data_IF_656605059211
#
_entry.id   IF_656605059211
#
_cell.length_a   1.000
_cell.length_b   1.000
_cell.length_c   1.000
_cell.angle_alpha   90.00
_cell.angle_beta   90.00
_cell.angle_gamma   90.00
#
_symmetry.space_group_name_H-M   'P 1'
#
loop_
_entity.id
_entity.type
_entity.pdbx_description
1 polymer ?
#
# COMPACT_ATOMS: atom_id res chain seq x y z
N UNK A 1 -11.19 10.43 28.01
CA UNK A 1 -10.67 10.24 26.70
C UNK A 1 -9.53 10.79 26.22
N UNK A 2 -9.65 11.96 26.32
CA UNK A 2 -8.43 12.82 25.34
C UNK A 2 -7.35 12.95 25.89
N UNK A 3 -6.63 12.96 27.52
CA UNK A 3 -5.71 12.80 28.07
C UNK A 3 -5.15 11.43 27.85
N UNK A 4 -6.09 10.77 27.45
CA UNK A 4 -5.43 9.09 27.78
C UNK A 4 -4.83 8.80 26.25
N UNK A 5 -5.87 9.40 25.92
CA UNK A 5 -5.50 9.18 24.32
C UNK A 5 -3.83 9.87 23.67
N UNK A 6 -3.85 11.24 24.40
CA UNK A 6 -2.44 11.96 24.31
C UNK A 6 -1.43 11.34 25.30
N UNK A 7 -1.82 10.88 25.97
CA UNK A 7 -0.58 9.51 26.79
C UNK A 7 -0.10 8.69 25.52
N UNK A 8 -1.51 7.96 25.05
CA UNK A 8 -1.24 6.58 24.19
C UNK A 8 -0.42 7.00 23.22
N UNK A 9 -0.49 8.11 22.53
CA UNK A 9 0.15 8.82 21.85
C UNK A 9 1.77 9.12 21.77
N UNK A 10 1.96 9.51 22.99
CA UNK A 10 3.20 9.81 23.25
C UNK A 10 3.75 8.49 23.75
N UNK A 11 3.39 7.56 24.17
CA UNK A 11 3.69 6.12 24.62
C UNK A 11 4.13 5.44 23.06
N UNK A 12 3.45 5.67 22.30
CA UNK A 12 3.54 5.00 20.69
C UNK A 12 5.22 5.75 20.03
N UNK A 13 5.11 7.42 20.50
CA UNK A 13 6.41 7.45 19.70
C UNK A 13 7.44 7.19 20.47
N UNK A 14 7.33 7.20 22.22
CA UNK A 14 8.31 7.08 22.69
C UNK A 14 9.25 5.39 22.41
N UNK A 15 8.31 4.55 21.73
CA UNK A 15 8.45 3.39 21.35
C UNK A 15 8.95 3.11 19.96
N UNK A 16 8.29 4.27 19.38
CA UNK A 16 9.30 3.91 18.21
C UNK A 16 10.66 4.68 17.89
N UNK A 17 11.05 5.64 18.95
CA UNK A 17 12.55 5.84 19.46
C UNK A 17 13.32 5.03 19.72
N UNK A 18 12.60 3.77 20.11
CA UNK A 18 13.57 2.67 20.96
C UNK A 18 13.52 1.77 19.53
N UNK A 19 12.71 1.68 18.52
CA UNK A 19 13.38 0.96 17.28
C UNK A 19 14.26 1.10 16.28
N UNK A 20 14.73 0.38 15.48
CA UNK A 20 15.67 1.21 14.54
C UNK A 20 15.00 1.42 13.05
N UNK A 21 14.07 2.81 13.41
CA UNK A 21 13.40 3.34 12.56
C UNK A 21 13.92 3.58 11.22
N UNK A 22 15.23 3.56 10.93
CA UNK A 22 16.00 3.30 9.75
C UNK A 22 15.54 1.94 8.83
N UNK A 23 15.80 0.68 9.79
CA UNK A 23 15.45 -0.15 9.31
C UNK A 23 13.55 -0.46 9.16
N UNK A 24 12.73 0.36 9.12
CA UNK A 24 11.41 0.05 9.16
C UNK A 24 10.60 1.79 8.68
N UNK A 25 10.95 2.29 7.42
CA UNK A 25 10.61 3.67 7.11
C UNK A 25 9.28 3.46 6.65
N UNK A 26 8.62 2.66 6.22
CA UNK A 26 6.85 2.51 6.07
C UNK A 26 6.34 2.30 7.36
N UNK A 27 6.83 1.39 8.44
CA UNK A 27 5.90 1.30 9.78
C UNK A 27 6.24 2.93 10.09
N UNK A 28 6.95 3.52 10.32
CA UNK A 28 7.25 4.98 10.81
C UNK A 28 6.19 5.57 10.18
N UNK A 29 6.34 5.76 8.32
CA UNK A 29 4.95 6.63 7.94
C UNK A 29 3.45 6.36 7.86
N UNK A 30 3.21 4.74 8.58
CA UNK A 30 2.20 4.48 9.12
C UNK A 30 2.00 5.30 10.10
N UNK A 31 2.67 5.18 11.26
CA UNK A 31 2.54 5.64 12.51
C UNK A 31 2.34 7.47 12.45
N UNK A 32 3.36 7.58 11.61
CA UNK A 32 3.26 9.08 11.79
C UNK A 32 2.25 9.87 10.94
N UNK A 33 1.18 9.14 10.03
CA UNK A 33 0.26 9.69 9.19
C UNK A 33 -1.14 9.63 9.59
N UNK A 34 -1.04 8.81 11.06
CA UNK A 34 -2.14 8.16 11.79
C UNK A 34 -2.70 7.11 10.90
N UNK A 35 -2.03 5.93 10.09
CA UNK A 35 -2.89 5.11 9.51
C UNK A 35 -3.50 3.84 10.10
N UNK A 36 -4.72 3.85 9.97
CA UNK A 36 -5.61 3.07 10.52
C UNK A 36 -5.66 1.38 9.48
N UNK A 37 -6.02 0.58 10.66
CA UNK A 37 -5.38 -0.94 10.22
C UNK A 37 -6.04 -1.01 8.54
N UNK A 38 -7.24 -0.77 8.77
CA UNK A 38 -8.06 -0.83 7.10
C UNK A 38 -7.56 -0.09 6.52
N UNK A 39 -7.08 1.00 6.23
CA UNK A 39 -5.75 1.53 5.35
C UNK A 39 -4.39 1.09 5.06
N UNK A 40 -4.08 0.63 6.04
CA UNK A 40 -2.84 -0.60 5.79
C UNK A 40 -2.92 -1.72 5.78
N UNK A 41 -3.79 -2.83 5.80
CA UNK A 41 -4.87 -3.65 4.49
C UNK A 41 -4.97 -3.34 3.23
N UNK A 42 -5.31 -2.46 3.05
CA UNK A 42 -5.98 -1.55 1.46
C UNK A 42 -4.36 -1.44 0.49
N UNK A 43 -3.77 -0.53 1.71
CA UNK A 43 -1.97 -0.66 0.89
C UNK A 43 -1.37 -1.61 0.35
N UNK A 44 -1.74 -2.82 1.51
CA UNK A 44 -0.55 -4.04 1.34
C UNK A 44 -1.41 -4.83 0.54
N UNK A 45 -2.56 -5.00 0.10
CA UNK A 45 -3.84 -5.67 -0.90
C UNK A 45 -3.44 -5.12 -2.01
N UNK A 46 -3.34 -3.53 -2.28
CA UNK A 46 -3.11 -2.98 -3.22
C UNK A 46 -1.69 -3.37 -4.36
N UNK A 47 -0.71 -3.57 -3.34
CA UNK A 47 0.71 -3.65 -3.68
C UNK A 47 0.73 -5.20 -3.99
N UNK A 48 0.04 -6.01 -3.25
CA UNK A 48 -0.08 -7.94 -3.43
C UNK A 48 -0.12 -7.94 -5.48
N UNK A 49 -1.90 -7.37 -5.20
CA UNK A 49 -2.24 -7.32 -6.87
C UNK A 49 -1.53 -6.79 -7.38
N UNK A 50 -0.81 -5.56 -7.49
CA UNK A 50 0.11 -5.09 -8.66
C UNK A 50 1.63 -5.65 -8.61
N UNK A 51 2.04 -6.73 -7.95
CA UNK A 51 2.64 -7.45 -7.46
C UNK A 51 2.70 -8.67 -8.15
N UNK A 52 1.56 -8.80 -8.54
CA UNK A 52 1.33 -10.11 -9.06
C UNK A 52 0.67 -9.64 -10.83
N UNK A 53 0.11 -8.93 -10.80
CA UNK A 53 0.31 -8.43 -12.45
C UNK A 53 1.52 -8.34 -12.93
N UNK A 54 2.59 -7.52 -12.07
CA UNK A 54 3.45 -6.99 -12.50
C UNK A 54 4.76 -8.82 -12.85
N UNK A 55 4.45 -9.56 -11.73
CA UNK A 55 5.53 -10.82 -12.46
C UNK A 55 4.94 -11.73 -12.91
N UNK A 56 3.44 -11.67 -13.42
CA UNK A 56 2.46 -12.47 -14.11
C UNK A 56 2.45 -12.42 -15.63
N UNK A 57 2.60 -11.09 -15.93
CA UNK A 57 3.46 -10.69 -17.06
C UNK A 57 4.47 -11.62 -17.66
N UNK A 58 5.10 -12.21 -16.53
CA UNK A 58 6.22 -13.19 -17.02
C UNK A 58 5.97 -14.81 -17.24
N UNK A 59 4.99 -15.42 -16.40
CA UNK A 59 4.23 -17.10 -16.52
C UNK A 59 2.97 -16.91 -16.51
N UNK A 60 2.05 -17.37 -16.85
CA UNK A 60 0.58 -17.07 -16.81
C UNK A 60 -0.34 -18.36 -16.63
N UNK A 61 0.21 -18.71 -15.39
CA UNK A 61 -1.27 -20.33 -14.88
C UNK A 61 -0.72 -20.24 -13.62
N UNK A 62 -1.75 -19.53 -12.86
CA UNK A 62 -2.22 -19.43 -11.29
C UNK A 62 -3.24 -18.94 -10.60
N UNK A 63 -4.52 -20.20 -10.53
CA UNK A 63 -5.58 -19.96 -9.68
C UNK A 63 -5.34 -19.06 -8.59
N UNK A 64 -4.20 -18.91 -8.16
CA UNK A 64 -4.10 -17.81 -6.63
C UNK A 64 -4.19 -16.96 -7.40
N UNK A 65 -4.01 -16.00 -8.70
CA UNK A 65 -3.91 -14.71 -8.51
C UNK A 65 -5.97 -14.72 -8.71
N UNK A 66 -6.47 -15.09 -9.21
CA UNK A 66 -8.12 -15.00 -9.07
C UNK A 66 -8.31 -15.14 -7.56
N UNK A 67 -7.95 -16.04 -6.69
CA UNK A 67 -8.27 -16.13 -5.51
C UNK A 67 -7.55 -14.69 -4.88
N UNK A 68 -6.67 -13.96 -4.85
CA UNK A 68 -6.74 -12.83 -4.20
C UNK A 68 -7.41 -11.71 -4.67
N UNK A 69 -7.82 -12.06 -6.02
CA UNK A 69 -8.44 -10.57 -6.55
C UNK A 69 -9.99 -10.96 -5.89
N UNK A 70 -10.24 -12.53 -5.96
CA UNK A 70 -12.10 -12.91 -5.63
C UNK A 70 -12.19 -11.91 -4.49
N UNK A 71 -10.64 -12.73 -3.31
CA UNK A 71 -10.69 -11.71 -1.39
C UNK A 71 -10.71 -10.42 -1.50
N UNK A 72 -9.96 -9.73 -2.20
CA UNK A 72 -9.96 -8.03 -2.81
C UNK A 72 -11.67 -8.05 -3.03
N UNK A 73 -12.14 -8.16 -3.99
CA UNK A 73 -13.37 -7.55 -4.15
C UNK A 73 -14.39 -8.25 -2.97
N UNK A 74 -14.11 -8.92 -2.42
CA UNK A 74 -14.94 -9.52 -0.99
C UNK A 74 -15.10 -8.28 -0.19
N UNK A 75 -13.97 -8.08 0.46
CA UNK A 75 -12.65 -7.36 1.48
C UNK A 75 -13.41 -5.70 1.34
N UNK A 76 -13.68 -5.23 -0.02
CA UNK A 76 -13.80 -4.01 -0.68
C UNK A 76 -15.15 -4.18 -1.73
N UNK A 77 -15.78 -4.91 -1.19
CA UNK A 77 -17.27 -4.44 -2.04
C UNK A 77 -17.99 -3.48 -1.63
N UNK A 78 -17.94 -3.09 0.14
CA UNK A 78 -18.90 -1.69 -0.25
C UNK A 78 -18.01 -0.51 -0.30
N UNK A 79 -17.20 -0.39 -0.87
CA UNK A 79 -16.41 1.11 -1.22
C UNK A 79 -16.85 1.59 -2.57
N UNK A 80 -18.31 0.80 -3.36
CA UNK A 80 -18.39 1.22 -4.72
C UNK A 80 -17.49 1.26 -6.03
N UNK A 81 -16.41 0.91 -5.55
CA UNK A 81 -15.66 1.23 -6.60
C UNK A 81 -15.37 -0.19 -7.80
N UNK A 82 -15.57 -0.04 -9.00
CA UNK A 82 -15.34 -0.81 -10.19
C UNK A 82 -13.56 -1.45 -10.18
N UNK A 83 -13.28 -2.57 -9.53
CA UNK A 83 -11.87 -2.94 -9.49
C UNK A 83 -11.53 -3.89 -10.90
N UNK A 84 -12.47 -3.71 -12.14
CA UNK A 84 -12.16 -4.44 -12.85
C UNK A 84 -11.16 -4.18 -14.03
N UNK A 85 -10.99 -2.76 -14.33
CA UNK A 85 -9.63 -2.70 -15.07
C UNK A 85 -8.40 -2.58 -14.59
N UNK A 86 -8.70 -2.76 -12.76
CA UNK A 86 -7.12 -2.80 -12.14
C UNK A 86 -7.01 -3.99 -12.17
N UNK A 87 -7.66 -4.97 -12.23
CA UNK A 87 -7.73 -6.69 -11.94
C UNK A 87 -7.04 -7.13 -13.55
N UNK A 88 -6.64 -5.93 -14.51
CA UNK A 88 -6.07 -6.64 -15.85
C UNK A 88 -4.92 -6.96 -15.68
N UNK A 89 -4.19 -8.03 -16.57
CA UNK A 89 -3.60 -8.58 -16.78
C UNK A 89 -2.52 -7.76 -17.05
N UNK A 90 -1.80 -6.39 -17.02
CA UNK A 90 -0.85 -5.77 -17.72
C UNK A 90 -0.14 -4.93 -16.91
N UNK A 91 1.00 -4.66 -17.61
CA UNK A 91 2.00 -3.61 -16.45
C UNK A 91 1.46 -3.16 -15.77
N UNK A 92 1.65 -2.71 -14.68
CA UNK A 92 1.10 -2.08 -13.13
C UNK A 92 1.21 -0.15 -13.99
N UNK A 93 0.75 0.80 -13.66
CA UNK A 93 1.21 2.06 -14.03
C UNK A 93 1.56 2.73 -12.63
N UNK A 94 1.78 3.79 -12.58
CA UNK A 94 1.75 4.67 -11.42
C UNK A 94 0.57 5.31 -11.23
N UNK A 95 -0.03 6.00 -12.23
CA UNK A 95 -1.31 6.22 -12.54
C UNK A 95 -2.64 5.32 -11.69
N UNK A 96 -2.34 4.17 -12.37
CA UNK A 96 -3.48 3.23 -11.57
C UNK A 96 -3.28 2.80 -9.75
N UNK A 97 -2.26 2.83 -9.75
CA UNK A 97 -1.82 2.79 -8.01
C UNK A 97 -2.42 4.01 -7.50
N UNK A 98 -2.18 5.50 -8.18
CA UNK A 98 -2.73 6.38 -7.42
C UNK A 98 -4.07 6.96 -7.18
N UNK A 99 -4.67 6.26 -8.56
CA UNK A 99 -6.32 6.11 -8.43
C UNK A 99 -7.19 5.31 -7.99
N UNK A 100 -6.13 4.17 -7.47
CA UNK A 100 -6.76 3.16 -6.33
C UNK A 100 -6.48 3.33 -4.48
N UNK A 101 -5.19 4.12 -4.31
CA UNK A 101 -4.92 3.94 -3.00
C UNK A 101 -5.31 5.16 -2.76
N UNK A 102 -5.86 6.41 -3.40
CA UNK A 102 -6.44 7.70 -3.22
C UNK A 102 -7.56 7.41 -2.62
N UNK A 103 -8.31 6.41 -2.75
CA UNK A 103 -9.62 6.00 -2.44
C UNK A 103 -10.02 5.63 -0.78
N UNK A 104 -8.53 5.35 0.00
CA UNK A 104 -9.33 5.12 0.86
C UNK A 104 -8.03 5.96 1.92
N UNK A 105 -6.83 6.42 1.32
CA UNK A 105 -5.85 7.10 2.36
C UNK A 105 -6.30 8.65 2.40
N UNK A 106 -5.73 9.32 3.45
CA UNK A 106 -6.21 10.72 3.48
C UNK A 106 -5.87 11.73 2.20
N UNK A 107 -6.16 12.84 2.19
CA UNK A 107 -6.26 13.18 0.48
C UNK A 107 -5.28 14.40 0.59
N UNK A 108 -4.08 14.69 1.77
CA UNK A 108 -3.21 15.49 1.76
C UNK A 108 -2.03 14.33 1.73
N UNK A 109 -1.84 12.97 1.48
CA UNK A 109 -0.94 12.14 1.16
C UNK A 109 -0.15 12.08 -0.23
N UNK A 110 1.49 11.84 -0.07
CA UNK A 110 1.91 12.19 -1.48
C UNK A 110 2.13 10.49 -1.72
N UNK A 111 1.12 9.91 -2.60
CA UNK A 111 1.47 8.45 -2.55
C UNK A 111 2.42 7.92 -2.95
N UNK A 112 3.74 8.61 -4.07
CA UNK A 112 4.99 8.56 -4.38
C UNK A 112 6.01 8.45 -3.52
N UNK A 113 5.72 8.90 -1.86
CA UNK A 113 6.02 9.04 -0.93
C UNK A 113 5.96 7.27 -0.20
N UNK A 114 4.68 7.04 -0.25
CA UNK A 114 4.62 5.84 -0.14
C UNK A 114 5.41 4.66 -0.25
N UNK A 115 5.68 4.32 -1.84
CA UNK A 115 6.28 3.66 -2.46
C UNK A 115 8.11 3.67 -2.66
N UNK A 116 8.28 4.87 -2.13
CA UNK A 116 9.73 5.52 -1.85
C UNK A 116 10.14 4.39 0.00
N UNK A 117 9.09 5.00 0.46
CA UNK A 117 9.37 3.94 2.04
C UNK A 117 8.79 2.88 1.74
N UNK A 118 8.17 2.38 1.34
CA UNK A 118 8.20 0.72 0.91
C UNK A 118 9.19 -0.02 0.49
N UNK A 119 10.38 0.56 -0.83
CA UNK A 119 11.15 0.32 -1.43
C UNK A 119 12.36 0.22 0.07
N UNK A 120 12.32 1.32 0.34
CA UNK A 120 13.76 1.40 1.49
C UNK A 120 13.52 0.65 2.56
N UNK A 121 12.34 -0.29 3.08
CA UNK A 121 11.93 -1.43 3.72
C UNK A 121 12.04 -2.59 2.47
N UNK A 122 12.65 -2.41 1.61
CA UNK A 122 12.84 -3.67 0.79
C UNK A 122 11.64 -4.40 0.55
N UNK A 123 10.46 -4.12 1.02
CA UNK A 123 9.09 -4.26 0.16
C UNK A 123 8.87 -4.02 -0.99
N UNK A 124 8.22 -5.47 -1.75
CA UNK A 124 7.84 -5.03 -3.40
C UNK A 124 8.96 -4.26 -4.10
N UNK A 125 9.96 -4.34 -4.04
CA UNK A 125 11.25 -3.76 -4.71
C UNK A 125 11.13 -3.59 -5.87
N UNK A 126 10.90 -4.47 -6.44
CA UNK A 126 11.08 -4.72 -7.96
C UNK A 126 9.54 -3.53 -8.50
N UNK A 127 8.43 -3.92 -8.20
CA UNK A 127 7.85 -3.15 -8.63
C UNK A 127 7.38 -2.03 -7.56
N UNK A 128 7.91 -1.66 -6.91
CA UNK A 128 7.90 -0.05 -6.20
C UNK A 128 9.09 0.94 -6.95
N UNK A 129 10.36 0.21 -7.30
CA UNK A 129 11.10 1.04 -8.59
C UNK A 129 10.65 0.88 -9.53
N UNK A 130 10.27 -0.29 -10.22
CA UNK A 130 9.24 0.06 -11.39
C UNK A 130 8.20 1.14 -11.60
N UNK A 131 7.31 1.11 -10.69
CA UNK A 131 6.24 2.68 -10.27
C UNK A 131 6.95 4.06 -10.24
N UNK A 132 7.78 3.99 -9.51
CA UNK A 132 8.58 5.71 -8.96
C UNK A 132 9.05 5.53 -10.01
N UNK A 133 10.07 5.25 -11.24
CA UNK A 133 10.59 5.00 -12.32
C UNK A 133 9.54 5.87 -13.78
N UNK A 134 8.26 5.06 -13.52
CA UNK A 134 6.69 5.36 -14.29
C UNK A 134 6.29 6.65 -14.23
N UNK A 135 6.60 7.45 -12.75
CA UNK A 135 6.01 8.35 -12.36
C UNK A 135 6.37 9.61 -13.06
N UNK A 136 7.73 9.50 -13.15
CA UNK A 136 8.81 10.45 -14.14
C UNK A 136 8.80 11.13 -15.25
N UNK A 137 8.04 9.57 -15.95
CA UNK A 137 7.66 9.75 -17.71
C UNK A 137 6.17 10.72 -17.97
#
# INVERSE_FOLDING_TARGET
MQKELELLKYQITLLKQMVNIDEMPFNDFLIDHDISKEQHKWIIDVMKILNYRFSYVKDSTDDYYNSVTDQFLEDYQFTGIDFNQFFEIKLPTFKEFDAVISKNLPADMENLYILTVMKNQKMFKELCTHLIDDSKN
#
